data_IF_282037536061
#
_entry.id   IF_282037536061
#
_cell.length_a   1.000
_cell.length_b   1.000
_cell.length_c   1.000
_cell.angle_alpha   90.00
_cell.angle_beta   90.00
_cell.angle_gamma   90.00
#
_symmetry.space_group_name_H-M   'P 1'
#
loop_
_entity.id
_entity.type
_entity.pdbx_description
1 polymer ?
#
# COMPACT_ATOMS: atom_id res chain seq x y z
N UNK A 1 5.01 16.59 -12.11
CA UNK A 1 4.83 17.55 -10.42
C UNK A 1 5.48 18.89 -10.88
N UNK A 2 5.10 19.90 -10.14
CA UNK A 2 6.08 21.08 -10.30
C UNK A 2 6.63 21.85 -8.71
N UNK A 3 8.14 22.04 -8.56
CA UNK A 3 8.09 22.38 -7.05
C UNK A 3 8.92 23.96 -7.17
N UNK A 4 8.29 24.55 -6.50
CA UNK A 4 9.04 25.68 -6.30
C UNK A 4 10.46 25.91 -5.41
N UNK A 5 11.73 26.85 -5.76
CA UNK A 5 12.54 26.92 -5.54
C UNK A 5 13.31 28.50 -5.09
N UNK A 6 12.79 28.34 -3.97
CA UNK A 6 13.01 29.50 -3.48
C UNK A 6 14.56 29.82 -3.01
N UNK A 7 15.41 30.81 -3.80
CA UNK A 7 16.95 30.12 -3.36
C UNK A 7 17.85 31.24 -3.92
N UNK A 8 18.31 32.32 -3.37
CA UNK A 8 19.21 32.98 -3.76
C UNK A 8 20.98 32.77 -4.39
N UNK A 9 21.39 31.56 -3.63
CA UNK A 9 22.07 31.12 -3.81
C UNK A 9 22.70 29.95 -5.30
N UNK A 10 23.19 30.98 -6.16
CA UNK A 10 23.12 29.70 -7.67
C UNK A 10 23.68 28.51 -7.58
N UNK A 11 24.51 28.17 -6.47
CA UNK A 11 25.34 26.93 -6.52
C UNK A 11 23.92 25.93 -5.40
N UNK A 12 23.62 26.09 -4.69
CA UNK A 12 22.63 25.54 -4.15
C UNK A 12 21.53 25.52 -4.72
N UNK A 13 20.95 26.06 -5.36
CA UNK A 13 19.73 26.22 -6.43
C UNK A 13 19.90 25.23 -7.82
N UNK A 14 21.15 25.36 -8.11
CA UNK A 14 21.87 24.40 -9.10
C UNK A 14 21.89 22.79 -8.38
N UNK A 15 22.11 22.53 -7.28
CA UNK A 15 22.24 21.13 -6.79
C UNK A 15 21.06 20.58 -6.26
N UNK A 16 20.01 21.58 -5.78
CA UNK A 16 18.98 21.14 -5.83
C UNK A 16 17.66 20.22 -6.51
N UNK A 17 18.05 21.56 -7.62
CA UNK A 17 17.32 21.50 -8.83
C UNK A 17 17.77 20.19 -9.81
N UNK A 18 18.99 19.91 -9.56
CA UNK A 18 19.98 18.79 -10.41
C UNK A 18 19.39 16.96 -9.70
N UNK A 19 19.41 17.39 -7.64
CA UNK A 19 18.73 16.37 -6.91
C UNK A 19 17.45 16.03 -7.53
N UNK A 20 16.33 16.94 -7.45
CA UNK A 20 15.08 16.41 -7.63
C UNK A 20 14.55 16.17 -9.12
N UNK A 21 15.44 16.59 -10.21
CA UNK A 21 15.55 16.36 -11.30
C UNK A 21 15.90 14.29 -11.72
N UNK A 22 16.32 14.27 -10.88
CA UNK A 22 17.17 13.09 -11.18
C UNK A 22 16.48 11.80 -10.05
N UNK A 23 15.59 12.07 -8.92
CA UNK A 23 14.98 11.56 -8.18
C UNK A 23 13.14 11.37 -8.58
N UNK A 24 12.88 12.60 -9.01
CA UNK A 24 11.46 12.86 -8.98
C UNK A 24 11.45 12.91 -10.37
N UNK A 25 10.12 12.79 -11.13
CA UNK A 25 9.49 13.53 -12.54
C UNK A 25 8.74 14.46 -11.88
N UNK A 26 9.98 15.59 -12.02
CA UNK A 26 9.19 16.92 -11.49
C UNK A 26 9.52 17.82 -12.24
N UNK A 27 9.01 19.22 -12.23
CA UNK A 27 9.73 20.10 -13.12
C UNK A 27 10.26 21.23 -12.00
N UNK A 28 11.30 21.93 -11.86
CA UNK A 28 11.62 23.07 -10.66
C UNK A 28 11.89 24.26 -11.39
N UNK A 29 11.19 25.39 -10.68
CA UNK A 29 11.24 26.59 -11.12
C UNK A 29 12.40 26.90 -9.98
N UNK A 30 13.18 28.55 -10.18
CA UNK A 30 13.97 29.13 -9.12
C UNK A 30 13.78 30.20 -9.52
N UNK A 31 12.96 30.30 -8.15
CA UNK A 31 13.07 32.25 -7.55
C UNK A 31 14.72 32.42 -6.85
N UNK A 32 15.08 33.45 -7.65
CA UNK A 32 16.46 34.01 -6.64
C UNK A 32 15.70 34.73 -5.72
N UNK A 33 15.01 35.44 -5.66
CA UNK A 33 14.51 36.90 -4.68
C UNK A 33 13.10 36.50 -4.12
N UNK A 34 12.12 37.35 -3.93
CA UNK A 34 11.17 37.59 -3.25
C UNK A 34 10.38 38.11 -4.74
N UNK A 35 10.21 38.84 -5.14
CA UNK A 35 9.74 39.39 -6.27
C UNK A 35 9.56 38.28 -7.17
N UNK A 36 10.57 37.41 -8.21
CA UNK A 36 10.23 36.35 -8.65
C UNK A 36 9.81 35.35 -8.06
N UNK A 37 9.74 35.02 -7.14
CA UNK A 37 8.87 33.97 -6.35
C UNK A 37 6.90 34.35 -6.16
N UNK A 38 6.85 35.24 -6.06
CA UNK A 38 5.69 36.27 -6.08
C UNK A 38 5.27 36.04 -7.16
N UNK A 39 5.91 36.27 -8.56
CA UNK A 39 5.48 36.23 -10.01
C UNK A 39 5.21 34.90 -10.52
N UNK A 40 5.92 34.16 -9.82
CA UNK A 40 6.09 32.83 -10.32
C UNK A 40 4.76 32.13 -9.22
N UNK A 41 4.19 32.48 -8.20
CA UNK A 41 3.39 31.88 -7.79
C UNK A 41 1.88 32.30 -8.16
N UNK A 42 1.96 33.60 -8.80
CA UNK A 42 0.93 34.60 -8.84
C UNK A 42 0.46 33.59 -10.49
N UNK A 43 1.46 33.27 -11.36
CA UNK A 43 1.42 32.44 -12.84
C UNK A 43 1.19 30.86 -12.58
N UNK A 44 1.48 30.01 -11.66
CA UNK A 44 1.38 28.41 -11.94
C UNK A 44 1.29 28.17 -10.50
N UNK A 45 0.83 27.02 -10.01
CA UNK A 45 0.65 26.29 -9.03
C UNK A 45 1.50 25.47 -8.31
N UNK A 46 2.21 25.13 -7.83
CA UNK A 46 3.29 24.24 -7.13
C UNK A 46 2.74 23.13 -6.01
N UNK A 47 3.31 22.04 -6.44
CA UNK A 47 3.06 20.92 -5.45
C UNK A 47 3.60 20.77 -3.77
N UNK A 48 5.14 21.71 -3.79
CA UNK A 48 5.41 22.12 -2.93
C UNK A 48 6.71 23.34 -3.39
N UNK A 49 7.40 23.82 -2.22
CA UNK A 49 7.80 24.98 -2.41
C UNK A 49 8.95 24.60 -1.18
N UNK A 50 10.62 25.15 -1.74
CA UNK A 50 11.55 24.78 -1.10
C UNK A 50 12.37 26.23 -0.63
N UNK A 51 12.08 26.77 0.42
CA UNK A 51 12.09 28.21 0.74
C UNK A 51 13.58 28.51 1.59
N UNK A 52 14.64 29.24 1.21
CA UNK A 52 15.22 29.98 2.43
C UNK A 52 14.65 31.08 3.11
N UNK A 53 14.94 31.45 4.25
CA UNK A 53 14.72 32.65 4.89
C UNK A 53 15.04 33.85 4.92
N UNK A 54 16.49 33.87 4.19
CA UNK A 54 17.05 34.82 3.98
C UNK A 54 17.26 35.44 2.67
N UNK A 55 16.38 36.01 1.96
CA UNK A 55 16.79 36.57 0.71
C UNK A 55 17.19 37.60 0.78
N UNK A 56 17.65 38.42 -0.51
CA UNK A 56 18.62 39.51 -0.90
C UNK A 56 17.67 40.71 -0.46
N UNK A 57 16.16 40.54 -0.55
CA UNK A 57 15.02 41.47 -0.53
C UNK A 57 13.85 40.96 0.16
N UNK A 58 14.18 40.04 1.04
CA UNK A 58 13.59 39.25 2.16
C UNK A 58 14.58 38.88 3.45
N UNK A 59 14.79 39.20 4.21
CA UNK A 59 15.52 38.95 5.10
C UNK A 59 15.03 38.05 6.38
N UNK A 60 13.86 38.44 6.71
CA UNK A 60 13.36 37.62 7.81
C UNK A 60 12.01 36.43 7.65
N UNK A 61 12.18 36.17 6.90
CA UNK A 61 11.44 35.01 6.14
C UNK A 61 9.71 35.08 5.42
N UNK A 62 9.48 36.69 4.92
CA UNK A 62 8.88 37.14 4.13
C UNK A 62 8.37 35.92 3.52
N UNK A 63 9.60 35.54 2.51
CA UNK A 63 9.54 34.79 1.71
C UNK A 63 8.55 33.18 2.13
N UNK A 64 8.49 32.75 3.45
CA UNK A 64 7.65 31.70 3.83
C UNK A 64 6.31 31.94 3.58
N UNK A 65 6.01 33.30 4.14
CA UNK A 65 4.57 33.85 4.14
C UNK A 65 3.65 34.12 3.43
N UNK A 66 4.63 34.47 1.73
CA UNK A 66 4.39 34.20 0.43
C UNK A 66 3.76 33.01 0.12
N UNK A 67 4.64 32.31 0.50
CA UNK A 67 4.40 30.45 -0.22
C UNK A 67 3.37 29.95 0.64
N UNK A 68 3.43 29.89 1.79
CA UNK A 68 1.93 29.77 2.93
C UNK A 68 0.61 30.39 2.19
N UNK A 69 0.99 31.62 2.19
CA UNK A 69 -0.32 32.22 1.37
C UNK A 69 -1.15 32.04 0.07
N UNK A 70 0.13 31.10 -0.47
CA UNK A 70 -0.42 30.24 -1.63
C UNK A 70 -0.97 29.25 -1.84
N UNK A 71 -0.80 28.60 -0.44
CA UNK A 71 -1.45 27.61 -0.16
C UNK A 71 -0.54 26.21 -0.73
N UNK A 72 0.47 26.76 -0.84
CA UNK A 72 1.20 25.63 -1.22
C UNK A 72 2.70 25.23 -0.04
N UNK A 73 2.35 23.83 0.06
CA UNK A 73 3.29 23.54 1.31
C UNK A 73 4.82 23.89 1.27
N UNK A 74 5.09 24.52 2.10
CA UNK A 74 6.37 25.12 2.52
C UNK A 74 7.76 24.05 3.39
N UNK A 75 8.67 23.85 2.85
CA UNK A 75 10.04 22.98 3.14
C UNK A 75 11.16 24.52 3.65
N UNK A 76 11.27 24.43 4.55
CA UNK A 76 12.19 25.90 4.98
C UNK A 76 13.44 25.23 5.03
N UNK A 77 14.30 25.79 4.79
CA UNK A 77 15.97 25.83 4.13
C UNK A 77 16.83 26.60 5.27
N UNK A 78 17.06 26.42 5.93
CA UNK A 78 18.00 27.85 6.81
C UNK A 78 19.76 27.03 6.99
N UNK A 79 20.48 28.40 6.82
CA UNK A 79 21.61 28.64 7.53
C UNK A 79 21.85 28.81 8.79
N UNK A 80 20.98 29.05 9.72
CA UNK A 80 21.27 29.36 11.15
C UNK A 80 20.08 28.99 12.17
N UNK A 81 20.21 28.27 13.44
CA UNK A 81 19.64 27.68 14.20
C UNK A 81 19.57 28.67 15.24
N UNK A 82 18.16 29.03 15.67
CA UNK A 82 16.94 29.74 16.77
C UNK A 82 15.89 28.76 16.53
N UNK A 83 15.96 28.69 17.64
CA UNK A 83 14.75 28.50 19.29
C UNK A 83 13.25 28.99 18.62
N UNK A 84 13.86 30.03 18.91
CA UNK A 84 12.44 31.29 18.76
C UNK A 84 12.17 30.88 16.90
N UNK A 85 13.22 31.62 16.29
CA UNK A 85 12.21 31.46 14.69
C UNK A 85 11.95 29.77 14.50
N UNK A 86 12.48 28.74 14.78
CA UNK A 86 12.00 27.81 14.86
C UNK A 86 10.53 27.51 15.08
N UNK A 87 10.48 27.83 16.36
CA UNK A 87 8.71 27.64 16.73
C UNK A 87 7.80 28.71 15.94
N UNK A 88 8.21 29.76 15.67
CA UNK A 88 7.41 30.75 15.01
C UNK A 88 6.95 30.21 13.65
N UNK A 89 8.17 29.37 13.11
CA UNK A 89 8.13 28.73 11.36
C UNK A 89 7.15 27.92 11.64
N UNK A 90 7.15 26.59 12.79
CA UNK A 90 5.97 25.74 12.41
C UNK A 90 4.63 26.08 13.26
N UNK A 91 4.82 27.08 13.93
CA UNK A 91 3.21 27.97 14.16
C UNK A 91 2.90 27.99 13.27
N UNK A 92 3.85 28.84 12.07
CA UNK A 92 2.60 29.01 10.44
C UNK A 92 2.41 27.85 9.60
N UNK A 93 2.92 26.62 10.16
CA UNK A 93 2.09 25.51 9.26
C UNK A 93 3.28 24.91 8.52
N UNK A 94 4.40 25.46 8.34
CA UNK A 94 5.43 24.83 7.23
C UNK A 94 5.56 23.44 7.50
N UNK A 95 5.97 22.38 6.74
CA UNK A 95 5.81 21.07 6.35
C UNK A 95 7.11 20.77 7.53
N UNK A 96 8.15 21.22 7.08
CA UNK A 96 9.21 20.97 8.13
C UNK A 96 10.51 22.01 7.91
N UNK A 97 11.49 22.14 8.94
CA UNK A 97 12.62 22.94 9.07
C UNK A 97 13.88 22.31 8.28
N UNK A 98 15.12 22.93 7.55
CA UNK A 98 15.97 22.00 7.70
C UNK A 98 17.19 22.84 7.53
N UNK A 99 18.34 22.48 8.15
CA UNK A 99 19.44 23.02 8.29
C UNK A 99 20.57 23.18 7.35
N UNK A 100 20.82 23.71 6.19
CA UNK A 100 22.02 24.24 5.63
C UNK A 100 23.27 23.53 5.62
N UNK A 101 23.64 22.67 6.32
CA UNK A 101 24.84 22.23 6.44
C UNK A 101 25.87 21.37 5.62
N UNK A 102 25.07 20.53 5.39
CA UNK A 102 26.02 19.70 4.40
C UNK A 102 24.88 19.07 3.39
N UNK A 103 25.41 18.05 2.60
CA UNK A 103 25.01 17.23 1.04
C UNK A 103 23.51 16.38 1.94
N UNK A 104 23.85 16.00 2.96
CA UNK A 104 22.38 15.09 3.46
C UNK A 104 21.04 16.12 3.98
N UNK A 105 21.53 17.51 4.49
CA UNK A 105 20.44 18.03 4.61
C UNK A 105 19.34 18.31 2.93
N UNK A 106 20.50 18.34 2.27
CA UNK A 106 19.18 18.43 0.39
C UNK A 106 18.94 17.18 0.39
N UNK A 107 19.66 15.70 0.31
CA UNK A 107 19.18 14.45 0.35
C UNK A 107 18.06 14.58 1.14
N UNK A 108 17.87 15.16 2.21
CA UNK A 108 16.70 15.32 3.32
C UNK A 108 15.37 15.62 2.76
N UNK A 109 15.92 16.83 1.95
CA UNK A 109 14.86 17.46 0.99
C UNK A 109 14.39 16.94 0.24
N UNK A 110 14.77 16.14 -0.39
CA UNK A 110 14.27 15.55 -1.79
C UNK A 110 13.33 14.23 -0.97
N UNK A 111 13.78 13.67 0.06
CA UNK A 111 13.19 12.77 0.46
C UNK A 111 11.90 13.45 0.93
N UNK A 112 12.14 13.91 1.71
CA UNK A 112 11.31 14.97 1.74
C UNK A 112 10.09 15.38 1.13
N UNK A 113 10.37 15.83 -0.22
CA UNK A 113 9.00 16.08 -1.56
C UNK A 113 8.77 14.62 -1.88
N UNK A 114 9.63 13.36 -1.93
CA UNK A 114 9.03 12.41 -2.22
C UNK A 114 8.10 11.69 -1.33
N UNK A 115 8.16 11.77 -0.27
CA UNK A 115 7.50 11.54 0.96
C UNK A 115 6.44 12.10 0.83
N UNK A 116 6.00 13.32 0.39
CA UNK A 116 4.66 14.07 0.48
C UNK A 116 3.95 13.68 -0.39
N UNK A 117 4.79 12.99 -1.85
CA UNK A 117 3.72 12.71 -3.14
C UNK A 117 3.38 11.34 -2.71
N UNK A 118 3.75 10.77 -1.91
CA UNK A 118 3.44 9.18 -1.26
C UNK A 118 2.51 9.45 -0.19
N UNK A 119 2.87 10.50 0.32
CA UNK A 119 0.92 10.64 1.33
C UNK A 119 -0.34 11.25 0.98
N UNK A 120 -0.05 11.90 -0.30
CA UNK A 120 -1.32 12.52 -0.76
C UNK A 120 -2.43 10.79 -1.35
N UNK A 121 -1.45 10.30 -1.64
CA UNK A 121 -2.14 8.80 -1.50
C UNK A 121 -2.64 7.92 -0.52
N UNK A 122 -1.96 8.31 0.63
CA UNK A 122 -2.26 7.41 2.06
C UNK A 122 -3.58 7.84 2.67
N UNK A 123 -4.44 6.78 2.94
CA UNK A 123 -5.69 7.39 3.85
C UNK A 123 -5.12 7.31 5.42
N UNK A 124 -5.27 8.35 6.15
CA UNK A 124 -5.57 7.54 7.66
C UNK A 124 -6.46 7.88 8.37
N UNK A 125 -6.91 7.29 9.14
CA UNK A 125 -7.96 7.47 10.15
C UNK A 125 -7.71 7.65 11.27
N UNK A 126 -8.12 8.82 12.08
CA UNK A 126 -8.09 9.64 13.50
C UNK A 126 -9.00 8.65 14.11
N UNK A 127 -8.68 7.87 15.12
CA UNK A 127 -10.53 7.72 16.44
C UNK A 127 -9.77 9.08 17.52
N UNK A 128 -10.31 9.87 18.05
CA UNK A 128 -10.29 10.78 19.26
C UNK A 128 -11.84 10.92 19.61
N UNK A 129 -11.84 11.36 20.63
CA UNK A 129 -13.35 11.85 21.15
C UNK A 129 -12.97 13.33 21.45
N UNK A 130 -11.89 13.60 21.70
CA UNK A 130 -11.78 15.17 21.88
C UNK A 130 -11.55 15.69 20.37
N UNK A 131 -12.60 16.50 20.38
CA UNK A 131 -12.56 17.05 19.18
C UNK A 131 -11.59 18.48 18.61
N UNK A 132 -10.82 18.58 19.52
CA UNK A 132 -9.79 19.96 19.65
C UNK A 132 -8.25 18.63 19.06
N UNK A 133 -8.12 17.59 20.05
CA UNK A 133 -6.98 16.50 19.87
C UNK A 133 -6.98 16.06 18.14
N UNK A 134 -8.19 16.02 18.21
CA UNK A 134 -8.79 15.21 16.63
C UNK A 134 -8.07 16.32 15.53
N UNK A 135 -8.69 17.61 16.29
CA UNK A 135 -8.38 18.79 14.93
C UNK A 135 -7.22 19.07 14.81
N UNK A 136 -6.01 18.60 16.12
CA UNK A 136 -4.94 19.20 16.14
C UNK A 136 -3.97 18.02 15.15
N UNK A 137 -4.48 16.67 15.81
CA UNK A 137 -3.84 15.84 14.65
C UNK A 137 -4.22 15.73 13.31
N UNK A 138 -5.45 15.66 13.29
CA UNK A 138 -5.55 16.32 11.42
C UNK A 138 -5.01 17.27 10.35
N UNK A 139 -4.62 18.68 11.61
CA UNK A 139 -3.51 19.13 11.12
C UNK A 139 -2.65 18.96 10.36
N UNK A 140 -1.54 18.22 11.51
CA UNK A 140 -0.07 17.60 11.69
C UNK A 140 -0.04 16.49 10.22
N UNK A 141 -1.03 16.12 9.71
CA UNK A 141 -0.80 15.19 8.72
C UNK A 141 -1.42 15.49 7.32
N UNK A 142 -2.35 16.26 7.59
CA UNK A 142 -2.58 17.25 6.28
C UNK A 142 -1.53 18.38 5.99
N UNK A 143 -0.70 18.70 7.02
CA UNK A 143 0.26 19.33 6.47
C UNK A 143 1.36 18.93 6.22
N UNK A 144 1.58 17.10 5.74
CA UNK A 144 2.08 16.41 5.13
C UNK A 144 1.37 15.73 4.01
N UNK A 145 0.25 15.93 3.74
CA UNK A 145 -0.42 15.96 2.57
C UNK A 145 -1.15 14.18 2.95
N UNK A 146 -1.51 14.14 3.52
CA UNK A 146 -2.63 12.42 4.01
C UNK A 146 -3.73 13.15 3.60
N UNK A 147 -4.56 11.71 3.32
CA UNK A 147 -6.14 11.91 3.24
C UNK A 147 -6.39 11.80 4.30
N UNK A 148 -6.73 12.23 5.24
CA UNK A 148 -7.26 12.14 6.56
C UNK A 148 -8.75 11.89 6.95
N UNK A 149 -9.45 10.89 7.48
CA UNK A 149 -10.32 10.44 7.55
C UNK A 149 -10.07 10.47 9.36
N UNK A 150 -12.12 10.64 9.83
CA UNK A 150 -11.73 10.88 11.26
C UNK A 150 -13.53 10.17 11.83
N UNK A 151 -12.80 10.12 13.42
CA UNK A 151 -13.93 8.93 14.05
C UNK A 151 -14.15 9.56 15.28
N UNK A 152 -15.14 10.17 15.52
CA UNK A 152 -15.78 11.05 17.26
C UNK A 152 -15.20 9.53 18.23
N UNK A 153 -15.01 8.35 17.88
CA UNK A 153 -15.08 6.79 18.91
C UNK A 153 -14.63 5.86 18.13
N UNK A 154 -14.24 4.64 19.06
CA UNK A 154 -14.08 4.03 18.65
C UNK A 154 -15.30 2.90 17.30
N UNK A 155 -16.22 2.85 17.52
CA UNK A 155 -17.39 2.29 16.75
C UNK A 155 -17.76 2.77 15.50
N UNK A 156 -17.34 4.97 15.82
CA UNK A 156 -17.33 5.38 14.16
C UNK A 156 -15.95 4.66 13.49
N UNK A 157 -15.22 4.33 14.37
CA UNK A 157 -13.74 4.36 13.46
C UNK A 157 -13.92 2.44 12.75
N UNK A 158 -14.43 1.78 13.60
CA UNK A 158 -14.92 0.52 12.92
C UNK A 158 -15.68 0.40 11.47
N UNK A 159 -16.95 1.51 11.70
CA UNK A 159 -17.82 2.14 10.20
C UNK A 159 -16.98 2.60 9.34
N UNK A 160 -16.17 3.51 9.45
CA UNK A 160 -15.33 4.15 8.44
C UNK A 160 -14.56 3.00 8.00
N UNK A 161 -13.59 1.91 8.74
CA UNK A 161 -13.04 0.50 8.30
C UNK A 161 -13.28 -0.16 6.93
N UNK A 162 -15.09 0.13 7.60
CA UNK A 162 -15.46 -1.18 7.15
C UNK A 162 -16.42 -0.33 5.47
N UNK A 163 -16.28 0.67 5.32
CA UNK A 163 -16.90 1.58 4.25
C UNK A 163 -15.74 2.20 3.35
N UNK A 164 -14.52 2.26 3.59
CA UNK A 164 -13.84 2.97 3.31
C UNK A 164 -12.40 1.45 3.08
N UNK A 165 -12.10 1.50 1.99
CA UNK A 165 -10.81 0.62 1.76
C UNK A 165 -9.67 1.29 1.46
N UNK A 166 -8.48 0.59 2.08
CA UNK A 166 -7.46 1.39 1.30
C UNK A 166 -6.62 2.45 2.40
N UNK A 167 -7.17 2.73 3.87
CA UNK A 167 -6.97 3.08 4.97
C UNK A 167 -5.18 2.12 5.39
N UNK A 168 -4.12 3.21 5.53
CA UNK A 168 -2.86 2.27 5.84
C UNK A 168 -2.72 2.57 7.20
N UNK A 169 -3.24 3.79 8.05
CA UNK A 169 -2.88 4.08 9.15
C UNK A 169 -4.10 4.09 9.92
N UNK A 170 -4.16 3.81 11.30
CA UNK A 170 -4.69 4.40 12.57
C UNK A 170 -3.93 4.70 13.57
N UNK A 171 -4.65 6.08 13.89
CA UNK A 171 -4.27 6.85 14.86
C UNK A 171 -5.34 7.13 15.87
N UNK A 172 -5.49 6.09 16.73
CA UNK A 172 -6.46 5.83 17.63
C UNK A 172 -5.96 6.42 19.16
N UNK A 173 -6.64 7.35 20.00
CA UNK A 173 -7.00 7.69 21.19
C UNK A 173 -7.26 6.63 22.16
N UNK A 174 -6.11 6.21 23.27
CA UNK A 174 -6.76 5.72 24.18
C UNK A 174 -7.89 5.68 25.35
N UNK A 175 -8.53 6.76 25.41
CA UNK A 175 -9.52 6.83 25.98
C UNK A 175 -10.78 7.50 25.21
N UNK A 176 -11.22 6.85 24.73
CA UNK A 176 -12.56 7.00 23.91
C UNK A 176 -13.86 6.05 24.95
N UNK A 177 -14.86 6.76 24.74
CA UNK A 177 -16.33 6.51 25.10
C UNK A 177 -16.67 5.03 24.23
N UNK A 178 -17.30 3.89 25.39
CA UNK A 178 -17.45 3.07 24.52
C UNK A 178 -16.39 1.72 24.18
N UNK A 179 -16.09 1.98 23.04
CA UNK A 179 -15.30 1.15 22.64
C UNK A 179 -13.87 2.08 22.74
N UNK A 180 -13.13 1.76 23.66
CA UNK A 180 -11.75 2.45 24.09
C UNK A 180 -10.26 1.97 22.81
N UNK A 181 -9.44 2.59 23.09
CA UNK A 181 -8.42 2.51 22.07
C UNK A 181 -7.67 0.93 21.95
N UNK A 182 -7.68 0.18 22.87
CA UNK A 182 -7.12 -0.66 23.38
C UNK A 182 -8.09 -1.52 22.57
N UNK A 183 -9.78 -1.91 22.85
CA UNK A 183 -10.53 -3.00 22.36
C UNK A 183 -10.45 -2.50 20.72
N UNK A 184 -10.63 -1.37 20.49
CA UNK A 184 -10.35 -0.89 18.78
C UNK A 184 -9.26 -1.70 18.21
N UNK A 185 -8.23 -1.68 18.94
CA UNK A 185 -6.91 -2.03 18.03
C UNK A 185 -7.06 -3.91 18.51
N UNK A 186 -7.69 -4.48 18.92
CA UNK A 186 -7.98 -6.11 18.57
C UNK A 186 -9.35 -6.01 17.64
N UNK A 187 -10.01 -5.38 17.79
CA UNK A 187 -10.69 -5.64 16.91
C UNK A 187 -10.12 -5.28 15.28
N UNK A 188 -9.84 -4.09 14.96
CA UNK A 188 -9.24 -4.12 13.92
C UNK A 188 -7.94 -4.85 13.61
N UNK A 189 -6.97 -5.66 15.00
CA UNK A 189 -6.06 -6.67 14.56
C UNK A 189 -6.91 -7.69 14.07
N UNK A 190 -8.27 -8.39 14.31
CA UNK A 190 -8.63 -9.31 13.92
C UNK A 190 -9.12 -9.48 12.19
N UNK A 191 -9.04 -8.30 11.38
CA UNK A 191 -9.52 -7.99 10.16
C UNK A 191 -8.24 -7.52 9.39
N UNK A 192 -7.21 -7.19 9.97
CA UNK A 192 -6.19 -6.15 8.90
C UNK A 192 -5.12 -6.50 9.85
N UNK A 193 -4.32 -7.23 8.87
CA UNK A 193 -3.06 -7.93 9.14
C UNK A 193 -2.04 -6.44 9.37
N UNK A 194 -0.64 -7.13 10.36
CA UNK A 194 0.67 -5.35 10.75
C UNK A 194 1.06 -5.62 9.04
N UNK A 195 0.78 -6.42 8.30
CA UNK A 195 1.04 -5.62 6.52
C UNK A 195 0.92 -5.01 6.14
N UNK A 196 -1.05 -4.79 6.89
CA UNK A 196 -1.69 -3.87 5.80
C UNK A 196 -2.02 -2.95 6.37
N UNK A 197 -1.95 -2.85 7.47
CA UNK A 197 -2.40 -1.45 8.45
C UNK A 197 -1.78 -1.26 9.27
N UNK A 198 -0.85 -0.09 9.85
CA UNK A 198 -0.58 0.24 10.62
C UNK A 198 -0.76 0.85 12.12
N UNK A 199 -0.97 0.49 13.36
CA UNK A 199 -1.54 1.67 14.01
C UNK A 199 -0.70 2.27 15.49
N UNK A 200 -0.92 3.19 15.52
CA UNK A 200 -0.45 4.12 16.47
C UNK A 200 -1.03 4.62 17.48
N UNK A 201 -1.03 4.69 19.16
CA UNK A 201 -1.99 4.67 19.62
C UNK A 201 -1.46 6.10 20.42
N UNK A 202 -2.64 7.23 21.20
CA UNK A 202 -2.22 8.41 21.40
C UNK A 202 -2.64 8.16 22.69
N UNK A 203 -2.19 8.47 24.17
CA UNK A 203 -2.10 8.76 25.42
C UNK A 203 -1.79 9.81 26.03
N UNK A 204 -2.67 10.49 27.47
CA UNK A 204 -2.65 11.61 27.92
C UNK A 204 -1.95 10.93 29.31
N UNK A 205 -1.97 9.44 29.52
CA UNK A 205 -1.81 9.05 30.46
C UNK A 205 -0.11 8.33 30.76
N UNK A 206 0.73 8.45 32.20
CA UNK A 206 1.66 8.92 32.23
C UNK A 206 2.29 7.11 32.36
N UNK A 207 1.31 6.11 32.66
CA UNK A 207 1.62 4.71 32.94
C UNK A 207 2.14 3.88 31.88
N UNK A 208 3.28 3.57 32.10
CA UNK A 208 3.75 2.39 31.37
C UNK A 208 3.91 1.60 31.37
N UNK A 209 2.88 0.79 31.82
CA UNK A 209 2.21 0.01 31.24
C UNK A 209 1.17 -0.45 30.24
N UNK A 210 0.68 0.79 29.67
CA UNK A 210 -0.61 1.39 28.88
C UNK A 210 0.28 1.05 27.62
N UNK A 211 1.50 1.59 27.55
CA UNK A 211 2.63 1.69 25.84
C UNK A 211 3.30 0.31 25.97
N UNK A 212 3.18 -0.67 26.93
CA UNK A 212 3.59 -1.98 26.92
C UNK A 212 2.31 -2.68 26.35
N UNK A 213 0.92 -2.49 26.86
CA UNK A 213 -0.35 -2.93 26.50
C UNK A 213 -0.61 -2.78 24.54
N UNK A 214 -0.49 -1.61 24.59
CA UNK A 214 -0.83 -1.55 23.00
C UNK A 214 0.28 -2.12 21.90
N UNK A 215 1.65 -1.72 22.58
CA UNK A 215 2.62 -2.93 21.09
C UNK A 215 2.19 -4.39 21.51
N UNK A 216 2.25 -4.73 22.63
CA UNK A 216 1.47 -6.69 22.70
C UNK A 216 0.72 -6.62 21.97
N UNK A 217 -0.73 -5.64 22.03
CA UNK A 217 -1.87 -6.24 21.32
C UNK A 217 -2.32 -5.22 19.79
N UNK A 218 -1.12 -5.38 19.32
CA UNK A 218 -0.85 -4.66 17.73
C UNK A 218 -0.35 -3.84 17.61
N UNK A 219 -0.82 -2.79 18.19
CA UNK A 219 -0.31 -1.57 17.72
C UNK A 219 1.50 -1.17 17.00
N UNK A 220 1.99 -0.78 16.20
CA UNK A 220 3.18 -0.36 15.98
C UNK A 220 4.35 0.27 16.88
N UNK A 221 3.73 1.32 17.04
CA UNK A 221 4.11 2.16 18.14
C UNK A 221 3.20 3.13 19.10
N UNK A 222 3.79 3.94 20.08
CA UNK A 222 3.07 4.82 21.10
C UNK A 222 3.37 6.21 20.70
N UNK A 223 2.54 7.12 20.88
CA UNK A 223 3.27 8.56 21.32
C UNK A 223 2.00 9.01 22.49
N UNK A 224 2.48 9.56 23.69
CA UNK A 224 2.10 10.52 24.89
C UNK A 224 2.22 11.83 24.16
N UNK A 225 1.07 12.22 25.01
CA UNK A 225 0.49 13.54 24.70
C UNK A 225 0.93 14.00 26.16
N UNK A 226 1.31 15.08 26.11
CA UNK A 226 1.07 15.96 24.77
C UNK A 226 2.87 15.91 23.81
N UNK A 227 2.41 15.95 22.79
CA UNK A 227 4.05 15.32 22.09
C UNK A 227 4.24 17.17 21.13
N UNK A 228 5.19 16.84 20.47
CA UNK A 228 6.09 17.82 19.70
C UNK A 228 5.56 17.50 18.03
N UNK A 229 5.40 18.26 17.73
CA UNK A 229 4.85 17.84 15.92
C UNK A 229 6.40 17.03 15.39
N UNK A 230 7.68 17.81 15.83
CA UNK A 230 8.74 16.43 14.70
C UNK A 230 8.68 15.35 15.67
N UNK A 231 8.30 15.20 17.01
CA UNK A 231 7.78 13.57 17.09
C UNK A 231 6.70 13.21 16.59
N UNK A 232 5.96 13.22 16.36
CA UNK A 232 4.82 12.81 15.77
C UNK A 232 4.97 12.57 14.60
N UNK A 233 5.61 13.74 13.54
CA UNK A 233 5.61 13.25 12.03
C UNK A 233 7.23 11.93 12.13
N UNK A 234 7.97 11.73 13.19
CA UNK A 234 9.24 11.06 12.97
C UNK A 234 8.40 9.43 13.24
N UNK A 235 8.04 9.76 14.28
CA UNK A 235 6.77 8.32 14.45
C UNK A 235 5.64 8.37 13.42
N UNK A 236 5.09 8.58 12.80
CA UNK A 236 3.73 8.02 11.70
C UNK A 236 5.12 7.62 10.35
N UNK A 237 6.31 8.94 9.83
CA UNK A 237 6.87 8.61 8.90
C UNK A 237 7.92 7.07 9.19
N UNK A 238 8.35 6.87 10.37
CA UNK A 238 8.73 5.78 10.32
C UNK A 238 8.13 4.37 10.33
N UNK A 239 6.85 4.91 11.11
CA UNK A 239 5.70 3.62 11.15
C UNK A 239 5.45 3.63 9.54
N UNK A 240 5.15 4.16 8.72
CA UNK A 240 5.07 3.77 7.33
C UNK A 240 5.93 3.62 6.56
N UNK A 241 7.16 3.76 6.63
CA UNK A 241 8.20 3.55 6.05
C UNK A 241 8.47 1.74 6.41
N UNK A 242 8.33 1.39 7.80
CA UNK A 242 8.43 0.01 8.08
C UNK A 242 7.10 -0.59 7.71
N UNK A 243 5.53 -0.60 7.40
CA UNK A 243 4.95 -1.04 7.21
C UNK A 243 4.93 -1.25 5.57
N UNK A 244 5.76 -0.23 4.59
CA UNK A 244 6.36 -0.26 3.33
C UNK A 244 7.34 -1.74 3.60
N UNK A 245 8.13 -1.63 4.06
CA UNK A 245 9.30 -2.72 3.85
C UNK A 245 8.99 -3.78 4.52
N UNK A 246 7.83 -4.25 5.24
CA UNK A 246 7.36 -5.60 5.87
C UNK A 246 5.95 -5.73 4.87
N UNK A 247 5.81 -4.94 4.13
CA UNK A 247 4.83 -4.94 3.04
C UNK A 247 5.43 -5.91 1.74
N UNK A 248 6.50 -5.13 1.63
CA UNK A 248 7.37 -5.72 0.32
C UNK A 248 8.00 -7.36 0.49
N UNK A 249 8.60 -7.42 1.81
CA UNK A 249 9.06 -8.54 2.10
C UNK A 249 8.21 -9.50 2.16
N UNK A 250 6.59 -9.36 2.38
CA UNK A 250 5.50 -10.30 2.79
C UNK A 250 5.17 -10.54 1.24
N UNK A 251 4.99 -9.34 0.31
CA UNK A 251 4.74 -10.11 -1.18
C UNK A 251 6.06 -10.32 -2.10
N UNK A 252 7.49 -10.46 -1.66
CA UNK A 252 7.89 -11.42 -1.87
C UNK A 252 7.96 -12.60 -1.56
N UNK A 253 8.17 -12.67 -0.20
CA UNK A 253 7.97 -14.50 0.14
C UNK A 253 6.55 -15.17 -0.45
N UNK A 254 5.60 -14.66 -0.62
CA UNK A 254 4.38 -14.89 -0.55
C UNK A 254 3.49 -15.09 -1.96
N UNK A 255 4.07 -13.49 -2.93
CA UNK A 255 3.26 -13.75 -4.29
C UNK A 255 4.52 -14.73 -4.94
N UNK A 256 4.07 -14.73 -6.44
CA UNK A 256 4.65 -15.49 -7.72
C UNK A 256 5.56 -14.07 -7.82
N UNK A 257 6.72 -13.76 -8.51
CA UNK A 257 7.24 -12.62 -8.86
C UNK A 257 6.71 -12.44 -10.33
N UNK A 258 6.58 -13.33 -11.38
CA UNK A 258 5.47 -12.81 -12.44
C UNK A 258 4.13 -12.83 -12.32
N UNK A 259 4.04 -13.27 -11.83
CA UNK A 259 2.41 -13.39 -12.58
C UNK A 259 1.77 -12.28 -11.07
N UNK A 260 2.30 -12.12 -9.91
CA UNK A 260 1.29 -11.31 -8.38
C UNK A 260 0.38 -12.03 -8.12
N UNK A 261 0.11 -13.75 -8.93
CA UNK A 261 -0.47 -14.22 -7.60
C UNK A 261 -0.02 -14.67 -6.73
N UNK A 262 -0.56 -15.47 -5.50
CA UNK A 262 0.47 -16.28 -4.51
C UNK A 262 1.39 -17.55 -4.85
N UNK A 263 2.34 -17.51 -4.36
CA UNK A 263 3.19 -18.78 -5.07
C UNK A 263 2.98 -20.15 -4.24
N UNK A 264 2.81 -21.16 -4.54
CA UNK A 264 3.03 -22.48 -3.81
C UNK A 264 3.08 -22.30 -2.30
N UNK A 265 4.16 -21.62 -1.67
CA UNK A 265 4.98 -21.79 -0.42
C UNK A 265 3.84 -21.06 0.16
N UNK A 266 2.89 -19.65 -0.04
CA UNK A 266 2.09 -19.53 0.96
C UNK A 266 0.62 -20.68 0.47
N UNK A 267 0.15 -20.60 -0.79
CA UNK A 267 -0.57 -21.82 -0.43
C UNK A 267 -0.91 -22.83 0.86
N UNK A 268 0.17 -23.76 0.54
CA UNK A 268 0.69 -25.01 1.43
C UNK A 268 0.36 -24.14 2.82
N UNK A 269 1.01 -23.13 3.65
CA UNK A 269 1.11 -22.78 4.47
C UNK A 269 -0.44 -22.36 4.86
N UNK A 270 -0.51 -21.94 3.90
CA UNK A 270 -2.19 -21.01 4.06
C UNK A 270 -3.46 -21.83 4.35
N UNK A 271 -3.44 -22.96 3.54
CA UNK A 271 -4.68 -24.52 3.63
C UNK A 271 -4.18 -25.75 4.07
N UNK A 272 -3.10 -25.75 4.12
CA UNK A 272 -2.52 -27.27 5.19
C UNK A 272 -3.17 -27.37 6.66
N UNK A 273 -3.32 -26.46 7.30
CA UNK A 273 -3.41 -26.22 9.02
C UNK A 273 -5.09 -26.36 8.54
N UNK A 274 -5.84 -25.47 7.93
CA UNK A 274 -6.98 -25.54 8.10
C UNK A 274 -8.05 -26.59 7.64
N UNK A 275 -7.66 -27.41 6.46
CA UNK A 275 -8.50 -28.39 6.24
C UNK A 275 -9.16 -29.24 6.97
N UNK A 276 -8.22 -29.91 8.26
CA UNK A 276 -8.82 -30.57 9.32
C UNK A 276 -10.16 -30.16 9.90
N UNK A 277 -9.80 -28.60 10.18
CA UNK A 277 -10.95 -28.02 10.32
C UNK A 277 -12.48 -27.80 9.31
N UNK A 278 -12.03 -27.41 8.44
CA UNK A 278 -12.97 -27.60 7.44
C UNK A 278 -13.78 -28.53 7.28
N UNK A 279 -13.06 -30.18 7.39
CA UNK A 279 -13.62 -31.65 7.16
C UNK A 279 -14.18 -31.77 8.14
N UNK A 280 -14.28 -31.45 8.95
CA UNK A 280 -14.19 -31.75 10.58
C UNK A 280 -15.95 -30.74 10.87
N UNK A 281 -15.60 -29.80 10.39
CA UNK A 281 -17.25 -28.60 10.21
C UNK A 281 -18.06 -29.39 8.69
N UNK A 282 -17.66 -29.96 8.01
CA UNK A 282 -18.58 -30.11 7.04
C UNK A 282 -18.62 -28.93 5.51
N UNK A 283 -17.75 -27.95 6.18
CA UNK A 283 -17.59 -26.88 5.00
C UNK A 283 -17.42 -27.26 3.67
N UNK A 284 -17.75 -27.04 2.62
CA UNK A 284 -17.46 -27.57 1.39
C UNK A 284 -16.73 -26.67 1.35
N UNK A 285 -15.48 -26.98 0.32
CA UNK A 285 -14.05 -26.49 0.17
C UNK A 285 -13.68 -27.46 -0.84
N UNK A 286 -13.47 -26.19 -2.08
CA UNK A 286 -12.74 -27.48 -3.49
C UNK A 286 -11.79 -26.67 -4.11
N UNK A 287 -10.38 -27.55 -4.45
CA UNK A 287 -9.83 -26.92 -5.60
C UNK A 287 -9.70 -27.12 -7.24
N UNK A 288 -9.28 -26.20 -7.63
CA UNK A 288 -9.07 -26.39 -9.22
C UNK A 288 -7.67 -26.22 -9.28
N UNK A 289 -6.54 -27.02 -10.03
CA UNK A 289 -5.36 -26.85 -10.91
C UNK A 289 -5.87 -26.67 -12.19
N UNK A 290 -5.04 -26.18 -13.02
CA UNK A 290 -4.99 -25.34 -14.08
C UNK A 290 -3.79 -25.64 -14.65
N UNK A 291 -3.82 -25.77 -16.30
CA UNK A 291 -3.03 -25.79 -16.81
C UNK A 291 -3.15 -25.49 -18.55
N UNK A 292 -2.43 -24.32 -19.00
CA UNK A 292 -2.68 -23.52 -20.01
C UNK A 292 -1.65 -24.77 -21.00
N UNK A 293 -2.76 -25.30 -22.02
CA UNK A 293 -2.74 -25.76 -22.90
C UNK A 293 -1.62 -25.48 -23.53
N UNK A 294 -0.78 -26.40 -24.54
CA UNK A 294 0.30 -26.02 -25.45
C UNK A 294 1.37 -24.96 -25.23
N UNK A 295 1.45 -24.39 -23.83
CA UNK A 295 2.50 -23.29 -23.50
C UNK A 295 3.77 -23.95 -23.74
N UNK A 296 4.08 -24.53 -24.00
CA UNK A 296 5.58 -25.22 -24.68
C UNK A 296 5.73 -24.51 -26.31
N UNK A 297 4.62 -24.71 -26.92
CA UNK A 297 4.44 -24.87 -27.97
C UNK A 297 4.36 -23.08 -27.93
N UNK A 298 4.01 -22.03 -27.34
CA UNK A 298 3.66 -20.89 -26.90
C UNK A 298 5.51 -20.10 -26.85
N UNK A 299 6.10 -20.76 -26.37
CA UNK A 299 7.19 -20.39 -26.11
C UNK A 299 8.37 -20.79 -26.83
N UNK A 300 8.10 -22.07 -27.71
CA UNK A 300 8.42 -22.36 -28.46
C UNK A 300 8.74 -21.85 -30.40
N UNK A 301 7.55 -21.34 -30.70
CA UNK A 301 7.12 -20.43 -31.62
C UNK A 301 7.68 -18.89 -31.25
N UNK A 302 7.28 -18.17 -30.40
CA UNK A 302 7.09 -16.91 -29.98
C UNK A 302 8.01 -16.22 -29.07
N UNK A 303 8.60 -17.52 -28.12
CA UNK A 303 10.04 -17.09 -27.25
C UNK A 303 9.63 -16.66 -25.63
N UNK A 304 10.84 -16.61 -25.08
CA UNK A 304 9.91 -17.05 -23.55
C UNK A 304 9.47 -15.48 -23.36
N UNK A 305 9.77 -14.36 -23.58
CA UNK A 305 9.24 -12.78 -23.59
C UNK A 305 7.80 -13.43 -23.41
N UNK A 306 7.01 -13.45 -24.75
CA UNK A 306 5.65 -13.61 -25.08
C UNK A 306 5.00 -14.81 -23.86
N UNK A 307 5.57 -16.00 -23.68
CA UNK A 307 5.08 -16.56 -22.86
C UNK A 307 5.13 -15.85 -21.22
N UNK A 308 5.86 -14.99 -20.56
CA UNK A 308 5.74 -14.25 -19.57
C UNK A 308 4.73 -13.68 -19.80
N UNK A 309 4.06 -12.50 -20.92
CA UNK A 309 2.93 -12.21 -20.89
C UNK A 309 1.90 -12.56 -20.92
N UNK A 310 1.82 -13.98 -21.75
CA UNK A 310 0.86 -15.19 -21.36
C UNK A 310 0.23 -15.50 -20.04
N UNK A 311 1.47 -15.56 -19.29
CA UNK A 311 1.43 -15.94 -17.65
C UNK A 311 0.57 -14.65 -16.56
N UNK A 312 1.35 -13.40 -17.46
CA UNK A 312 1.17 -12.42 -16.77
C UNK A 312 -0.57 -11.98 -16.94
N UNK A 313 -1.22 -12.11 -18.53
CA UNK A 313 -2.41 -12.19 -18.47
C UNK A 313 -3.48 -13.08 -18.17
N UNK A 314 -2.92 -14.01 -17.73
CA UNK A 314 -3.80 -15.61 -17.76
C UNK A 314 -3.99 -15.02 -16.32
N UNK A 315 -3.19 -14.90 -15.62
CA UNK A 315 -3.17 -14.60 -13.75
C UNK A 315 -4.20 -13.24 -13.86
N UNK A 316 -3.71 -11.64 -14.80
CA UNK A 316 -4.81 -10.99 -14.58
C UNK A 316 -6.47 -11.31 -14.52
N UNK A 317 -6.48 -12.64 -15.65
CA UNK A 317 -7.96 -12.24 -16.09
C UNK A 317 -8.52 -13.70 -14.87
N UNK A 318 -7.50 -14.28 -14.37
CA UNK A 318 -8.07 -15.12 -12.68
C UNK A 318 -8.40 -14.57 -11.68
N UNK A 319 -7.45 -13.42 -11.87
CA UNK A 319 -8.15 -12.14 -10.49
C UNK A 319 -9.08 -11.42 -10.70
N UNK A 320 -9.42 -10.99 -11.81
CA UNK A 320 -10.55 -10.09 -11.83
C UNK A 320 -11.90 -11.50 -12.21
N UNK A 321 -11.25 -12.13 -12.63
CA UNK A 321 -12.84 -13.09 -12.23
C UNK A 321 -12.67 -13.82 -10.91
N UNK A 322 -11.96 -14.13 -10.47
CA UNK A 322 -12.03 -15.07 -9.41
C UNK A 322 -11.12 -14.51 -7.87
N UNK A 323 -10.74 -13.75 -8.60
CA UNK A 323 -9.60 -13.33 -7.20
C UNK A 323 -10.11 -11.96 -5.86
N UNK A 324 -11.61 -11.87 -6.36
CA UNK A 324 -12.33 -11.10 -5.33
C UNK A 324 -12.98 -11.94 -4.06
N UNK A 325 -13.31 -13.19 -4.31
CA UNK A 325 -13.79 -14.78 -3.60
C UNK A 325 -12.76 -15.77 -3.05
N UNK A 326 -11.52 -15.77 -4.06
CA UNK A 326 -11.14 -17.15 -4.08
C UNK A 326 -9.58 -16.66 -3.87
N UNK A 327 -8.78 -18.12 -3.32
CA UNK A 327 -7.48 -17.55 -3.25
C UNK A 327 -6.48 -18.47 -4.49
N UNK A 328 -5.57 -17.58 -5.32
CA UNK A 328 -5.16 -17.83 -6.59
C UNK A 328 -3.65 -18.17 -6.35
N UNK A 329 -3.14 -19.34 -6.59
CA UNK A 329 -1.76 -19.67 -6.79
C UNK A 329 -1.20 -20.29 -8.30
N UNK A 330 -0.07 -19.91 -8.19
CA UNK A 330 0.50 -20.05 -9.27
C UNK A 330 1.64 -21.22 -8.69
N UNK A 331 2.23 -22.43 -9.53
CA UNK A 331 2.56 -23.82 -8.72
C UNK A 331 3.92 -23.74 -9.29
N UNK A 332 4.06 -23.70 -10.82
CA UNK A 332 5.47 -23.62 -11.47
C UNK A 332 5.20 -22.94 -12.89
N UNK A 333 5.74 -23.31 -13.70
CA UNK A 333 5.64 -23.12 -15.22
C UNK A 333 4.24 -22.21 -15.60
N UNK A 334 3.53 -23.29 -16.00
CA UNK A 334 2.38 -22.73 -16.33
C UNK A 334 0.80 -23.21 -15.58
N UNK A 335 0.84 -24.24 -14.25
CA UNK A 335 0.31 -24.76 -13.69
C UNK A 335 -0.44 -23.54 -12.51
N UNK A 336 -1.58 -22.94 -12.47
CA UNK A 336 -2.30 -22.95 -11.75
C UNK A 336 -3.15 -23.36 -10.37
N UNK A 337 -3.49 -22.86 -9.58
CA UNK A 337 -4.21 -23.48 -8.23
C UNK A 337 -5.48 -22.16 -8.09
N UNK A 338 -6.54 -22.60 -8.11
CA UNK A 338 -7.99 -21.86 -7.08
C UNK A 338 -8.10 -22.58 -5.96
N UNK A 339 -8.04 -22.12 -4.86
CA UNK A 339 -8.86 -22.54 -4.02
C UNK A 339 -10.33 -21.85 -3.34
N UNK A 340 -11.42 -22.57 -3.42
CA UNK A 340 -12.85 -22.57 -3.83
C UNK A 340 -13.31 -22.85 -2.24
N UNK A 341 -12.77 -21.62 -1.04
CA UNK A 341 -13.86 -22.05 0.14
C UNK A 341 -15.29 -21.91 -0.04
N UNK A 342 -16.39 -22.61 0.74
CA UNK A 342 -17.40 -22.36 0.60
C UNK A 342 -18.32 -23.43 -1.06
N UNK A 343 -17.48 -23.94 -1.48
CA UNK A 343 -17.92 -24.54 -3.29
C UNK A 343 -17.86 -26.01 -2.70
N UNK A 344 -19.16 -26.83 -3.58
CA UNK A 344 -19.23 -28.19 -3.80
C UNK A 344 -17.71 -28.64 -5.14
N UNK A 345 -17.87 -29.23 -4.88
CA UNK A 345 -17.18 -30.32 -6.47
C UNK A 345 -18.45 -29.44 -7.64
N UNK A 346 -19.32 -29.48 -7.71
CA UNK A 346 -20.59 -29.49 -9.15
C UNK A 346 -20.33 -28.05 -8.72
N UNK A 347 -20.81 -27.40 -7.63
CA UNK A 347 -20.54 -25.41 -8.12
C UNK A 347 -19.19 -25.32 -8.18
N UNK A 348 -17.97 -25.51 -7.55
CA UNK A 348 -16.93 -25.47 -8.31
C UNK A 348 -15.98 -26.17 -10.26
N UNK A 349 -16.78 -27.00 -10.74
CA UNK A 349 -16.92 -27.65 -11.59
C UNK A 349 -17.52 -26.32 -12.73
N UNK A 350 -19.08 -25.86 -12.48
CA UNK A 350 -19.86 -25.23 -13.13
C UNK A 350 -18.89 -23.55 -13.41
N UNK A 351 -18.45 -23.39 -12.01
CA UNK A 351 -17.82 -22.03 -11.86
C UNK A 351 -16.23 -22.14 -12.79
N UNK A 352 -15.60 -22.97 -13.02
CA UNK A 352 -14.23 -23.42 -13.32
C UNK A 352 -14.60 -23.37 -15.11
N UNK A 353 -15.46 -24.22 -15.36
CA UNK A 353 -16.38 -24.20 -16.55
C UNK A 353 -16.48 -22.69 -17.63
N UNK A 354 -16.98 -21.76 -16.65
CA UNK A 354 -17.61 -20.57 -16.67
C UNK A 354 -16.21 -19.36 -17.41
N UNK A 355 -15.13 -20.00 -16.33
CA UNK A 355 -13.38 -19.59 -16.77
C UNK A 355 -13.31 -19.51 -18.05
N UNK A 356 -13.27 -20.69 -17.93
CA UNK A 356 -12.47 -21.60 -18.93
C UNK A 356 -13.06 -21.51 -20.34
N UNK A 357 -14.83 -20.67 -20.70
CA UNK A 357 -15.10 -20.89 -22.03
C UNK A 357 -15.28 -19.27 -22.22
N UNK A 358 -15.05 -18.48 -21.35
CA UNK A 358 -14.65 -17.07 -21.54
C UNK A 358 -13.12 -17.08 -21.87
N UNK A 359 -12.41 -17.52 -21.21
CA UNK A 359 -10.90 -17.36 -21.18
C UNK A 359 -10.46 -17.92 -23.03
N UNK A 360 -11.37 -19.25 -23.48
CA UNK A 360 -11.29 -19.19 -24.81
C UNK A 360 -11.78 -18.33 -25.95
N UNK A 361 -12.76 -17.82 -25.42
CA UNK A 361 -13.97 -16.87 -26.19
C UNK A 361 -13.00 -15.59 -26.46
N UNK A 362 -11.69 -15.10 -25.56
CA UNK A 362 -11.36 -13.96 -25.74
C UNK A 362 -10.06 -14.18 -25.64
N UNK A 363 -9.50 -14.20 -27.17
CA UNK A 363 -8.01 -14.00 -27.48
C UNK A 363 -7.14 -12.99 -26.70
N UNK A 364 -5.87 -13.23 -26.37
CA UNK A 364 -4.95 -12.66 -25.80
C UNK A 364 -4.19 -11.96 -27.03
N UNK A 365 -4.09 -10.11 -26.47
CA UNK A 365 -3.27 -9.53 -27.76
C UNK A 365 -2.11 -8.69 -26.80
N UNK A 366 -0.72 -8.78 -27.40
CA UNK A 366 0.41 -8.45 -27.25
C UNK A 366 1.06 -7.96 -28.82
N UNK A 367 0.19 -6.50 -28.55
CA UNK A 367 0.61 -5.57 -29.74
C UNK A 367 -0.21 -6.20 -31.29
N UNK A 368 0.48 -6.72 -32.20
CA UNK A 368 0.08 -7.00 -33.30
C UNK A 368 -0.41 -8.80 -33.55
N UNK A 369 0.20 -9.24 -32.61
CA UNK A 369 0.18 -10.78 -31.69
C UNK A 369 -1.37 -11.28 -31.41
N UNK A 370 -2.16 -11.77 -32.14
CA UNK A 370 -3.13 -12.47 -31.01
C UNK A 370 -3.03 -13.96 -30.84
N UNK A 371 -3.06 -13.94 -29.75
CA UNK A 371 -3.34 -16.00 -29.44
C UNK A 371 -4.56 -16.52 -28.63
N UNK A 372 -5.49 -17.18 -30.10
CA UNK A 372 -6.23 -18.31 -28.77
C UNK A 372 -5.49 -19.04 -27.92
N UNK A 373 -5.84 -19.36 -26.50
CA UNK A 373 -5.27 -19.99 -25.50
C UNK A 373 -6.03 -20.91 -24.81
N UNK A 374 -6.11 -21.99 -24.35
CA UNK A 374 -6.93 -22.72 -23.95
C UNK A 374 -6.63 -23.48 -22.57
N UNK A 375 -7.07 -23.68 -21.65
CA UNK A 375 -6.75 -24.21 -20.47
C UNK A 375 -7.66 -25.49 -19.89
N UNK A 376 -7.12 -26.40 -19.39
CA UNK A 376 -7.21 -27.76 -19.02
C UNK A 376 -7.11 -27.50 -17.41
N UNK A 377 -8.51 -27.97 -17.13
CA UNK A 377 -9.21 -28.14 -15.76
C UNK A 377 -9.36 -28.91 -14.76
N UNK A 378 -8.46 -29.15 -13.84
CA UNK A 378 -9.16 -30.52 -12.62
C UNK A 378 -9.44 -30.02 -11.57
N UNK A 379 -10.48 -30.73 -11.26
CA UNK A 379 -11.50 -29.57 -9.50
C UNK A 379 -11.27 -30.79 -9.05
N UNK A 380 -11.26 -31.03 -7.84
CA UNK A 380 -11.36 -31.89 -6.34
C UNK A 380 -11.80 -31.42 -4.89
N UNK A 381 -13.09 -31.92 -4.67
CA UNK A 381 -13.82 -31.33 -3.19
C UNK A 381 -13.31 -32.00 -1.83
N UNK A 382 -12.64 -31.39 -1.10
CA UNK A 382 -12.26 -31.74 0.20
C UNK A 382 -13.35 -32.89 0.75
N UNK A 383 -12.44 -34.09 1.23
CA UNK A 383 -13.21 -35.00 1.84
C UNK A 383 -12.17 -34.96 3.23
N UNK A 384 -12.29 -36.39 4.22
CA UNK A 384 -11.51 -36.38 5.00
C UNK A 384 -9.88 -36.92 4.78
N UNK A 385 -9.15 -35.64 4.48
CA UNK A 385 -7.80 -35.95 4.07
C UNK A 385 -6.91 -34.61 3.69
N UNK A 386 -5.49 -35.01 3.50
CA UNK A 386 -4.40 -34.07 3.91
C UNK A 386 -4.59 -33.24 1.95
N UNK A 387 -4.02 -31.71 2.45
CA UNK A 387 -4.23 -31.23 0.95
C UNK A 387 -3.05 -31.31 -0.10
N UNK A 388 -2.14 -32.58 0.29
CA UNK A 388 -1.08 -33.42 -0.30
C UNK A 388 -2.65 -34.69 -1.56
N UNK A 389 -2.77 -34.59 -0.46
CA UNK A 389 -3.90 -35.82 -1.48
C UNK A 389 -5.01 -35.05 -1.85
N UNK A 390 -5.98 -34.24 -1.42
CA UNK A 390 -6.75 -33.08 -2.32
C UNK A 390 -6.49 -33.11 -3.58
N UNK A 391 -4.82 -32.39 -3.65
CA UNK A 391 -3.77 -31.79 -4.85
C UNK A 391 -4.12 -32.96 -5.88
N UNK A 392 -3.60 -34.37 -5.13
CA UNK A 392 -3.40 -35.29 -6.32
C UNK A 392 -4.48 -35.95 -7.44
N UNK A 393 -5.88 -35.67 -5.85
CA UNK A 393 -6.76 -36.10 -7.15
C UNK A 393 -7.42 -34.66 -8.29
N UNK A 394 -6.91 -33.85 -7.51
CA UNK A 394 -6.98 -32.85 -8.58
C UNK A 394 -6.61 -32.87 -10.17
N UNK A 395 -5.04 -33.35 -9.45
CA UNK A 395 -4.02 -33.57 -10.90
C UNK A 395 -4.62 -34.98 -11.56
N UNK A 396 -5.27 -36.10 -11.01
CA UNK A 396 -5.53 -37.03 -11.83
C UNK A 396 -6.70 -36.13 -12.81
N UNK A 397 -7.47 -35.56 -11.94
CA UNK A 397 -8.75 -35.00 -12.98
C UNK A 397 -8.21 -34.03 -14.01
N UNK A 398 -7.12 -33.49 -13.51
CA UNK A 398 -6.57 -32.34 -15.04
C UNK A 398 -5.29 -33.09 -15.77
N UNK A 399 -5.40 -34.36 -15.49
CA UNK A 399 -4.28 -35.30 -16.59
C UNK A 399 -5.73 -35.95 -17.23
N UNK A 400 -6.71 -36.57 -16.95
CA UNK A 400 -8.16 -37.07 -17.56
C UNK A 400 -8.35 -35.95 -18.50
N UNK A 401 -8.53 -34.87 -18.45
CA UNK A 401 -8.85 -33.92 -19.20
C UNK A 401 -8.23 -33.11 -20.25
N UNK A 402 -6.37 -33.15 -19.98
CA UNK A 402 -5.36 -33.49 -20.70
C UNK A 402 -5.47 -34.35 -22.11
N UNK A 403 -5.81 -35.60 -21.69
CA UNK A 403 -5.91 -36.96 -22.22
C UNK A 403 -7.40 -37.18 -23.10
N UNK A 404 -8.10 -36.34 -22.72
CA UNK A 404 -9.20 -36.32 -23.57
C UNK A 404 -9.50 -35.53 -24.16
N UNK A 405 -8.38 -34.96 -24.86
CA UNK A 405 -8.35 -33.57 -25.64
C UNK A 405 -8.59 -31.71 -25.12
N UNK A 406 -7.50 -31.79 -23.96
CA UNK A 406 -7.74 -30.96 -23.23
C UNK A 406 -9.00 -29.92 -23.53
N UNK A 407 -8.81 -28.51 -22.96
CA UNK A 407 -9.54 -27.54 -23.16
C UNK A 407 -11.06 -27.64 -22.68
N UNK A 408 -11.21 -28.37 -21.58
CA UNK A 408 -12.32 -29.36 -20.48
C UNK A 408 -11.95 -29.12 -18.84
N UNK A 409 -13.02 -29.21 -18.33
CA UNK A 409 -13.27 -29.36 -16.90
C UNK A 409 -13.46 -30.61 -16.27
N UNK A 410 -12.44 -31.30 -15.65
CA UNK A 410 -12.85 -32.81 -15.36
C UNK A 410 -13.33 -32.17 -13.80
N UNK A 411 -13.58 -33.20 -13.19
CA UNK A 411 -13.95 -33.51 -11.72
C UNK A 411 -13.29 -35.04 -11.13
N UNK A 412 -12.96 -34.40 -10.48
CA UNK A 412 -12.24 -36.02 -9.61
C UNK A 412 -13.37 -36.94 -8.89
N UNK A 413 -13.26 -37.94 -9.36
CA UNK A 413 -14.20 -38.87 -8.74
C UNK A 413 -14.01 -39.18 -7.34
#
# INVERSE_FOLDING_TARGET
MRILLVEDSNMVAKVLKHMLAQQLDCTVDVAPDLAAARDLLGQREYFAAITDLNLPDAPNGESVELVLGSQTPCIVLTGSLDAKQRRRLLQMGIVDYVYKENRFSYEYVVKLISTLDRNRKTKVLIADDSGLSRKFVRNLLELHLFEVLEAEDGAKALEVLQRVPGIRLLIADYNMPGIDGFELILRVREKYAREEMAIIGLSNDTDETLTARFIKNGANDFLQKPFVHEEFHCRVSNTLESLEMIRKLWEQANLDYLTGVYNRRYFFDKFSPQLPVLSQQGASFSIALMDIDFFKDVNDTHGHDIGDEVLKCFAKRMSESLGQHFTLARFGGEEFVVAMKGLDSGRAQALMEGFRLKLEDTPFQFGDLSLALTVSIGVAELADESLGSLMKRADMALYEAKTLGRNQTRVAS
#
